data_IF_644932213795
#
_entry.id   IF_644932213795
#
_cell.length_a   1.000
_cell.length_b   1.000
_cell.length_c   1.000
_cell.angle_alpha   90.00
_cell.angle_beta   90.00
_cell.angle_gamma   90.00
#
_symmetry.space_group_name_H-M   'P 1'
#
loop_
_entity.id
_entity.type
_entity.pdbx_description
1 polymer ?
#
# COMPACT_ATOMS: atom_id res chain seq x y z
N UNK A 1 -9.74 13.50 1.00
CA UNK A 1 -9.75 12.76 2.36
C UNK A 1 -8.64 12.80 2.94
N UNK A 2 -8.66 12.62 4.58
CA UNK A 2 -7.81 12.78 5.16
C UNK A 2 -6.85 11.61 5.50
N UNK A 3 -8.03 10.54 5.61
CA UNK A 3 -7.53 9.19 5.75
C UNK A 3 -6.56 8.83 4.55
N UNK A 4 -5.57 7.97 4.73
CA UNK A 4 -4.71 7.31 3.89
C UNK A 4 -5.48 5.63 3.56
N UNK A 5 -5.96 5.12 4.29
CA UNK A 5 -6.64 3.45 4.12
C UNK A 5 -7.80 3.96 2.89
N UNK A 6 -7.38 3.04 1.73
CA UNK A 6 -8.78 2.80 1.23
C UNK A 6 -9.74 2.00 2.16
N UNK A 7 -9.96 1.48 3.23
CA UNK A 7 -11.22 0.90 3.58
C UNK A 7 -12.02 1.88 4.32
N UNK A 8 -11.45 3.31 4.24
CA UNK A 8 -12.54 4.29 5.03
C UNK A 8 -13.34 4.62 3.60
N UNK A 9 -12.35 4.76 2.55
CA UNK A 9 -13.35 4.91 0.89
C UNK A 9 -14.23 3.97 0.77
N UNK A 10 -14.08 2.65 0.86
CA UNK A 10 -15.09 1.61 0.86
C UNK A 10 -16.35 1.68 1.76
N UNK A 11 -16.40 2.05 3.02
CA UNK A 11 -17.39 2.65 4.46
C UNK A 11 -17.83 3.93 3.68
N UNK A 12 -17.31 4.91 3.16
CA UNK A 12 -18.02 6.05 2.78
C UNK A 12 -18.66 5.73 1.47
N UNK A 13 -18.68 4.88 0.55
CA UNK A 13 -19.42 4.32 -0.25
C UNK A 13 -20.85 2.95 0.47
N UNK A 14 -20.33 2.38 1.01
CA UNK A 14 -21.34 1.66 2.13
C UNK A 14 -22.80 2.62 2.35
N UNK A 15 -21.83 3.98 3.42
CA UNK A 15 -23.18 4.69 3.81
C UNK A 15 -23.74 5.80 3.03
N UNK A 16 -23.22 5.76 1.52
CA UNK A 16 -24.06 6.46 0.45
C UNK A 16 -25.20 5.50 -0.26
N UNK A 17 -26.32 5.90 -0.51
CA UNK A 17 -27.27 4.97 -1.55
C UNK A 17 -27.50 4.85 -2.68
N UNK A 18 -26.26 5.78 -3.31
CA UNK A 18 -26.27 5.70 -5.07
C UNK A 18 -24.78 5.38 -5.32
N UNK A 19 -23.93 5.36 -4.52
CA UNK A 19 -22.68 4.25 -4.59
C UNK A 19 -23.03 3.18 -4.80
N UNK A 20 -22.44 2.73 -5.79
CA UNK A 20 -22.01 1.48 -6.47
C UNK A 20 -20.77 0.68 -6.52
N UNK A 21 -19.77 1.65 -6.27
CA UNK A 21 -18.70 1.10 -6.28
C UNK A 21 -17.01 2.36 -6.22
N UNK A 22 -16.44 2.18 -6.12
CA UNK A 22 -15.53 3.37 -5.07
C UNK A 22 -14.15 3.10 -6.04
N UNK A 23 -12.89 4.17 -5.80
CA UNK A 23 -11.79 3.70 -6.11
C UNK A 23 -11.21 4.92 -5.38
N UNK A 24 -10.07 4.23 -4.54
CA UNK A 24 -9.48 4.92 -3.99
C UNK A 24 -8.03 5.76 -4.44
N UNK A 25 -7.55 6.60 -4.69
CA UNK A 25 -5.87 6.83 -4.90
C UNK A 25 -5.12 7.30 -3.38
N UNK A 26 -3.84 6.64 -3.77
CA UNK A 26 -2.68 6.63 -2.84
C UNK A 26 -2.09 8.03 -2.68
N UNK A 27 -2.02 8.82 -1.54
CA UNK A 27 -1.17 10.10 -1.67
C UNK A 27 0.44 9.67 -2.56
N UNK A 28 0.03 11.20 -3.62
CA UNK A 28 1.94 10.99 -4.33
C UNK A 28 2.66 11.65 -3.43
N UNK A 29 2.19 12.14 -2.40
CA UNK A 29 3.18 13.45 -1.51
C UNK A 29 2.65 13.53 -0.86
N UNK A 30 3.05 14.86 0.39
CA UNK A 30 2.26 15.30 1.79
C UNK A 30 1.24 16.37 1.24
N UNK A 31 1.45 16.77 0.04
CA UNK A 31 0.36 17.86 -0.24
C UNK A 31 -0.73 17.19 -0.93
N UNK A 32 -0.39 16.23 -2.05
CA UNK A 32 -1.58 15.88 -2.83
C UNK A 32 -2.02 14.91 -1.71
N UNK A 33 -2.64 14.38 -0.62
CA UNK A 33 -3.73 13.79 -0.23
C UNK A 33 -4.46 12.55 -0.90
N UNK A 34 -4.79 11.47 -0.40
CA UNK A 34 -5.72 10.15 -0.76
C UNK A 34 -6.71 10.75 -1.36
N UNK A 35 -7.01 10.31 -2.13
CA UNK A 35 -8.65 10.90 -2.96
C UNK A 35 -9.74 9.31 -3.08
N UNK A 36 -10.70 9.63 -2.61
CA UNK A 36 -11.92 8.53 -2.66
C UNK A 36 -13.25 9.11 -3.71
N UNK A 37 -13.19 8.15 -4.86
CA UNK A 37 -14.41 8.65 -5.60
C UNK A 37 -15.33 7.57 -5.79
N UNK A 38 -16.35 8.35 -5.46
CA UNK A 38 -17.67 7.39 -5.27
C UNK A 38 -18.41 7.78 -6.90
N UNK A 39 -19.00 6.38 -7.14
CA UNK A 39 -19.39 6.04 -8.47
C UNK A 39 -20.65 5.23 -8.17
N UNK A 40 -21.07 5.92 -9.59
CA UNK A 40 -22.99 5.17 -8.88
C UNK A 40 -23.24 3.99 -9.98
N UNK A 41 -22.12 3.39 -11.07
CA UNK A 41 -22.17 2.63 -12.03
C UNK A 41 -20.80 1.77 -11.41
N UNK A 42 -21.22 0.17 -11.98
CA UNK A 42 -19.52 -0.45 -12.10
C UNK A 42 -19.32 -0.34 -13.05
N UNK A 43 -18.34 0.41 -13.40
CA UNK A 43 -16.98 0.46 -14.64
C UNK A 43 -16.31 -0.56 -14.73
N UNK A 44 -15.83 -1.13 -15.82
CA UNK A 44 -15.07 -1.81 -15.97
C UNK A 44 -13.81 -1.81 -15.02
N UNK A 45 -12.98 -3.16 -15.06
CA UNK A 45 -11.96 -3.37 -14.18
C UNK A 45 -10.69 -2.55 -14.74
N UNK A 46 -9.84 -1.72 -14.06
CA UNK A 46 -8.10 -1.61 -14.60
C UNK A 46 -7.22 -2.29 -13.66
N UNK A 47 -6.40 -2.42 -13.84
CA UNK A 47 -5.31 -2.67 -12.76
C UNK A 47 -4.47 -2.04 -12.89
N UNK A 48 -3.83 -1.04 -11.79
CA UNK A 48 -2.98 0.24 -11.76
C UNK A 48 -2.46 0.12 -10.36
N UNK A 49 -1.64 0.78 -9.84
CA UNK A 49 -0.54 0.45 -8.90
C UNK A 49 -0.99 1.60 -7.85
N UNK A 50 -1.76 2.65 -8.42
CA UNK A 50 -1.67 3.82 -7.86
C UNK A 50 -2.88 3.86 -7.17
N UNK A 51 -3.60 2.44 -7.07
CA UNK A 51 -4.80 2.98 -6.73
C UNK A 51 -5.58 1.74 -6.44
N UNK A 52 -6.99 1.17 -5.54
CA UNK A 52 -7.39 0.48 -5.19
C UNK A 52 -8.94 0.93 -5.61
N UNK A 53 -9.41 -0.20 -6.04
CA UNK A 53 -11.19 -0.10 -6.34
C UNK A 53 -11.88 -1.12 -5.51
N UNK A 54 -13.24 -0.99 -5.37
CA UNK A 54 -14.28 -2.12 -4.99
C UNK A 54 -15.73 -1.83 -5.55
N UNK A 55 -16.48 -2.40 -5.25
CA UNK A 55 -17.78 -2.60 -5.13
C UNK A 55 -18.51 -2.67 -3.95
N UNK A 56 -19.38 -2.01 -3.72
CA UNK A 56 -20.07 -1.59 -2.62
C UNK A 56 -20.37 -3.09 -1.78
N UNK A 57 -20.26 -3.23 -0.76
CA UNK A 57 -20.58 -4.29 0.04
C UNK A 57 -19.36 -5.59 -0.04
N UNK A 58 -18.15 -5.12 -0.76
CA UNK A 58 -17.37 -6.43 -1.05
C UNK A 58 -16.00 -6.00 -0.20
N UNK A 59 -15.80 -4.61 0.38
CA UNK A 59 -14.27 -4.18 1.40
C UNK A 59 -13.66 -4.13 0.70
N UNK A 60 -12.34 -3.79 1.23
CA UNK A 60 -11.00 -4.32 0.05
C UNK A 60 -10.60 -5.21 0.09
N UNK A 61 -10.48 -5.46 -1.54
CA UNK A 61 -10.11 -6.83 -1.49
C UNK A 61 -8.71 -6.72 -2.15
N UNK A 62 -7.52 -6.89 -1.82
CA UNK A 62 -6.42 -6.83 -3.26
C UNK A 62 -5.79 -7.82 -3.36
N UNK A 63 -5.31 -7.78 -4.56
CA UNK A 63 -4.38 -9.31 -4.50
C UNK A 63 -3.24 -9.31 -4.13
N UNK A 64 -2.90 -11.04 -3.56
CA UNK A 64 -1.54 -11.35 -2.96
C UNK A 64 -0.71 -12.28 -3.68
N UNK A 65 0.41 -11.77 -2.80
CA UNK A 65 0.95 -13.17 -3.68
C UNK A 65 2.18 -13.59 -2.54
N UNK A 66 3.02 -14.68 -2.98
CA UNK A 66 4.49 -14.95 -1.75
C UNK A 66 5.26 -13.58 -1.38
N UNK A 67 5.22 -13.15 -3.15
CA UNK A 67 6.82 -12.31 -2.77
C UNK A 67 6.14 -10.60 -2.38
N UNK A 68 4.76 -10.20 -2.95
CA UNK A 68 4.89 -9.03 -2.41
C UNK A 68 3.36 -8.94 -1.84
N UNK A 69 3.19 -8.17 -0.55
CA UNK A 69 1.84 -8.32 0.43
C UNK A 69 1.59 -7.06 0.41
N UNK A 70 0.63 -6.36 -0.08
CA UNK A 70 -0.11 -5.25 -0.12
C UNK A 70 -0.76 -4.91 1.40
N UNK A 71 -0.49 -4.05 1.72
CA UNK A 71 -1.15 -3.40 2.93
C UNK A 71 -0.58 -4.10 4.05
N UNK A 72 0.24 -4.33 4.05
CA UNK A 72 0.71 -5.18 5.35
C UNK A 72 2.27 -4.83 5.41
N UNK A 73 2.67 -4.74 6.73
CA UNK A 73 3.92 -4.27 7.47
C UNK A 73 3.99 -5.87 8.24
N UNK A 74 5.54 -5.76 8.04
CA UNK A 74 6.07 -6.56 8.92
C UNK A 74 7.23 -5.98 10.11
N UNK A 75 6.53 -5.44 11.06
CA UNK A 75 6.96 -4.31 12.52
C UNK A 75 8.15 -4.93 12.85
N UNK A 76 9.42 -4.11 12.53
CA UNK A 76 10.59 -5.12 13.75
C UNK A 76 11.57 -5.88 12.63
N UNK A 77 12.74 -5.74 13.43
CA UNK A 77 14.01 -6.53 12.65
C UNK A 77 14.27 -5.91 12.08
N UNK A 78 14.58 -4.19 11.50
CA UNK A 78 15.11 -3.69 10.87
C UNK A 78 16.96 -3.89 11.07
N UNK A 79 17.31 -3.57 9.97
CA UNK A 79 19.11 -3.94 10.44
C UNK A 79 19.32 -2.32 9.59
N UNK A 80 18.88 -1.91 8.84
CA UNK A 80 18.78 -0.73 7.57
C UNK A 80 17.24 -0.31 6.88
N UNK A 81 17.68 1.18 6.95
CA UNK A 81 16.08 2.16 6.10
C UNK A 81 16.68 2.96 5.37
N UNK A 82 15.86 3.29 4.33
CA UNK A 82 16.60 4.39 3.82
C UNK A 82 15.03 5.01 2.69
N UNK A 83 15.59 6.21 2.72
CA UNK A 83 14.09 6.88 1.73
C UNK A 83 14.35 6.67 0.26
N UNK A 84 13.40 7.04 -0.33
CA UNK A 84 13.50 6.00 -1.72
C UNK A 84 13.21 7.84 -2.58
N UNK A 85 13.62 7.35 -3.86
CA UNK A 85 13.64 8.92 -4.96
C UNK A 85 12.24 8.76 -5.48
N UNK A 86 11.69 9.99 -6.20
CA UNK A 86 10.87 10.01 -6.71
C UNK A 86 10.71 8.97 -8.06
N UNK A 87 9.92 8.35 -7.96
CA UNK A 87 9.48 7.09 -9.14
C UNK A 87 10.05 5.97 -8.90
N UNK A 88 10.63 5.66 -7.46
CA UNK A 88 11.20 4.15 -7.21
C UNK A 88 9.91 3.80 -6.35
N UNK A 89 9.63 2.99 -6.29
CA UNK A 89 8.42 1.93 -5.46
C UNK A 89 9.17 0.99 -5.12
N UNK A 90 8.11 -0.01 -4.60
CA UNK A 90 8.32 -1.30 -4.05
C UNK A 90 9.04 -2.02 -4.60
N UNK A 91 9.22 -2.05 -5.66
CA UNK A 91 10.42 -3.32 -6.73
C UNK A 91 11.45 -2.53 -6.28
N UNK A 92 12.07 -1.46 -5.92
CA UNK A 92 13.50 -1.02 -5.60
C UNK A 92 13.50 -1.55 -4.19
N UNK A 93 12.84 -1.18 -3.32
CA UNK A 93 13.09 -1.74 -2.21
C UNK A 93 13.30 -3.29 -2.23
N UNK A 94 12.58 -4.45 -2.48
CA UNK A 94 13.05 -5.94 -2.72
C UNK A 94 14.35 -6.23 -3.63
N UNK A 95 14.32 -5.08 -4.46
CA UNK A 95 15.85 -5.28 -5.26
C UNK A 95 16.74 -5.04 -4.08
N UNK A 96 16.93 -4.01 -3.49
CA UNK A 96 17.63 -3.75 -2.14
C UNK A 96 17.92 -5.18 -1.30
N UNK A 97 16.79 -5.58 -0.84
CA UNK A 97 16.79 -6.57 0.51
C UNK A 97 17.75 -8.05 -0.42
N UNK A 98 17.13 -8.37 -1.78
CA UNK A 98 17.41 -9.07 -2.69
C UNK A 98 19.29 -9.17 -3.37
N UNK A 99 19.61 -8.19 -2.84
CA UNK A 99 20.86 -8.05 -3.31
C UNK A 99 21.87 -8.14 -2.12
N UNK A 100 21.07 -8.22 -0.53
CA UNK A 100 21.75 -8.21 0.58
C UNK A 100 21.96 -9.24 0.78
N UNK A 101 22.82 -10.35 1.53
CA UNK A 101 22.86 -11.62 1.85
C UNK A 101 22.01 -11.39 3.08
N UNK A 102 22.27 -10.40 3.89
CA UNK A 102 21.83 -10.25 5.34
C UNK A 102 20.04 -9.97 5.76
N UNK A 103 19.19 -9.64 4.71
CA UNK A 103 18.01 -9.32 4.42
C UNK A 103 17.31 -10.43 4.36
N UNK A 104 16.35 -10.80 5.25
CA UNK A 104 15.17 -11.65 5.00
C UNK A 104 13.88 -11.54 4.58
N UNK A 105 13.83 -9.94 4.92
CA UNK A 105 12.06 -9.57 4.48
C UNK A 105 12.88 -7.96 4.34
N UNK A 106 11.40 -7.23 3.91
CA UNK A 106 11.24 -6.08 3.46
C UNK A 106 9.96 -5.10 3.80
N UNK A 107 10.14 -4.15 4.22
CA UNK A 107 8.47 -3.74 3.88
C UNK A 107 9.04 -1.97 3.43
N UNK A 108 7.92 -1.84 2.59
CA UNK A 108 8.21 -0.47 1.65
C UNK A 108 6.62 0.55 2.31
N UNK A 109 7.41 1.73 3.01
CA UNK A 109 5.86 3.23 2.99
C UNK A 109 6.18 3.58 1.53
N UNK A 110 4.74 3.99 1.39
CA UNK A 110 4.25 4.82 0.31
C UNK A 110 4.92 6.09 0.63
N UNK A 111 4.25 7.14 -0.43
CA UNK A 111 5.15 8.39 -0.08
C UNK A 111 4.10 9.28 0.82
N UNK A 112 3.69 9.78 1.42
CA UNK A 112 3.06 10.60 3.06
C UNK A 112 2.57 9.65 3.76
N UNK A 113 2.96 8.34 4.39
CA UNK A 113 3.32 7.56 5.41
C UNK A 113 3.95 7.68 6.36
N UNK A 114 5.08 8.05 5.99
CA UNK A 114 6.45 8.18 7.15
C UNK A 114 7.09 8.97 6.85
N UNK A 115 6.63 10.08 5.87
CA UNK A 115 7.07 11.16 5.49
C UNK A 115 6.88 11.60 4.17
N UNK A 116 7.71 12.39 3.65
CA UNK A 116 7.31 13.34 2.53
C UNK A 116 7.35 12.17 1.33
N UNK A 117 8.73 11.04 1.38
CA UNK A 117 8.92 10.50 0.08
C UNK A 117 9.11 9.05 1.03
N UNK A 118 8.92 8.11 -0.13
CA UNK A 118 8.33 6.62 -0.02
C UNK A 118 9.89 6.26 0.89
N UNK A 119 10.15 5.15 1.78
CA UNK A 119 10.63 4.55 2.61
C UNK A 119 11.26 3.28 2.03
N UNK A 120 12.00 2.63 2.84
CA UNK A 120 12.08 1.08 2.72
C UNK A 120 13.39 0.96 3.96
N UNK A 121 12.63 -0.36 4.47
CA UNK A 121 13.07 -0.81 5.54
C UNK A 121 13.60 -2.41 4.89
N UNK A 122 14.83 -2.74 5.16
CA UNK A 122 15.15 -3.71 5.37
C UNK A 122 15.67 -4.74 6.95
N UNK A 123 14.75 -5.81 6.56
CA UNK A 123 14.90 -6.53 7.91
C UNK A 123 15.97 -7.69 7.85
N UNK A 124 16.86 -8.01 9.20
CA UNK A 124 16.96 -9.27 8.96
C UNK A 124 16.52 -10.81 9.78
N UNK A 125 15.32 -10.34 10.33
CA UNK A 125 14.26 -11.50 10.49
C UNK A 125 12.90 -10.89 9.87
N UNK A 126 12.07 -12.02 10.22
CA UNK A 126 11.02 -12.24 9.25
C UNK A 126 10.18 -12.24 10.62
N UNK A 127 9.17 -11.10 10.90
CA UNK A 127 8.33 -10.72 11.76
C UNK A 127 7.00 -11.25 11.10
N UNK A 128 6.42 -10.81 11.90
CA UNK A 128 4.37 -11.12 11.62
C UNK A 128 3.98 -10.17 10.75
N UNK A 129 2.91 -10.79 10.21
CA UNK A 129 2.01 -9.80 9.11
C UNK A 129 1.08 -9.14 9.67
N UNK A 130 0.89 -7.92 9.73
CA UNK A 130 -0.01 -7.04 9.79
C UNK A 130 -0.57 -6.22 9.10
N UNK A 131 -1.81 -5.93 8.93
CA UNK A 131 -2.40 -4.73 7.94
C UNK A 131 -1.84 -3.46 8.15
N UNK A 132 -1.45 -2.94 7.76
CA UNK A 132 -0.76 -1.25 7.41
C UNK A 132 -1.40 -0.70 6.18
N UNK A 133 -2.39 0.03 6.02
CA UNK A 133 -2.60 0.75 5.02
C UNK A 133 -1.43 1.54 4.45
N UNK A 134 -1.41 1.33 2.52
CA UNK A 134 0.22 2.09 2.23
C UNK A 134 1.41 1.37 2.58
N UNK A 135 1.47 0.63 3.19
CA UNK A 135 2.61 -0.20 3.16
C UNK A 135 2.98 -1.81 2.50
N UNK A 136 3.37 -2.02 2.25
CA UNK A 136 3.81 -3.70 1.38
C UNK A 136 5.35 -4.16 1.71
N UNK A 137 5.02 -5.51 1.50
CA UNK A 137 6.02 -6.19 2.67
C UNK A 137 6.46 -7.02 1.84
N UNK A 138 7.74 -7.97 1.67
CA UNK A 138 7.92 -9.18 1.03
C UNK A 138 8.80 -9.89 2.20
N UNK A 139 8.87 -10.92 1.87
CA UNK A 139 9.90 -11.90 2.46
C UNK A 139 11.16 -12.44 1.51
N UNK A 140 12.24 -12.77 1.34
CA UNK A 140 13.59 -12.80 0.32
C UNK A 140 14.28 -14.32 0.47
N UNK A 141 14.51 -14.66 1.46
CA UNK A 141 14.63 -15.36 1.81
C UNK A 141 14.63 -16.24 3.16
#
# INVERSE_FOLDING_TARGET
MPSGDPADCALVCERDRRCRAWSFNYPTDIAGGAVCWLKSNVPARIQDNCCVSGVRGAGVVEPRNVAIETSIDRFGGDYRNFGLKSGEGDEACKAACTDDNKCRAWTYARPGYVGKDAHCYLKKEIKPPRRKAGFISGVVR
#
